data_IF_281148359293
#
_entry.id   IF_281148359293
#
_cell.length_a   1.000
_cell.length_b   1.000
_cell.length_c   1.000
_cell.angle_alpha   90.00
_cell.angle_beta   90.00
_cell.angle_gamma   90.00
#
_symmetry.space_group_name_H-M   'P 1'
#
loop_
_entity.id
_entity.type
_entity.pdbx_description
1 polymer ?
#
# COMPACT_ATOMS: atom_id res chain seq x y z
N UNK A 1 23.82 -22.54 -18.04
CA UNK A 1 23.48 -21.28 -18.51
C UNK A 1 21.80 -21.54 -18.07
N UNK A 2 21.15 -22.27 -18.51
CA UNK A 2 19.74 -22.45 -18.33
C UNK A 2 19.09 -22.14 -16.87
N UNK A 3 19.53 -22.18 -15.64
CA UNK A 3 19.22 -22.84 -14.24
C UNK A 3 19.29 -21.83 -13.96
N UNK A 4 20.53 -20.81 -13.63
CA UNK A 4 20.62 -19.44 -13.20
C UNK A 4 19.68 -18.06 -13.59
N UNK A 5 19.27 -18.38 -14.64
CA UNK A 5 17.72 -17.68 -15.59
C UNK A 5 16.76 -18.02 -15.45
N UNK A 6 16.48 -19.24 -15.25
CA UNK A 6 15.58 -19.85 -14.43
C UNK A 6 15.24 -19.87 -12.89
N UNK A 7 16.29 -19.76 -11.85
CA UNK A 7 16.14 -19.11 -11.00
C UNK A 7 15.62 -17.28 -10.47
N UNK A 8 16.53 -16.81 -11.48
CA UNK A 8 16.29 -15.57 -11.75
C UNK A 8 15.26 -14.77 -12.08
N UNK A 9 14.22 -15.28 -13.08
CA UNK A 9 13.10 -15.39 -13.48
C UNK A 9 11.90 -15.84 -12.26
N UNK A 10 12.17 -17.06 -10.95
CA UNK A 10 11.49 -17.43 -10.46
C UNK A 10 11.38 -16.46 -9.15
N UNK A 11 12.50 -15.62 -8.69
CA UNK A 11 12.97 -15.13 -8.30
C UNK A 11 12.63 -13.30 -7.83
N UNK A 12 12.54 -12.80 -9.59
CA UNK A 12 12.40 -11.66 -9.63
C UNK A 12 11.26 -11.29 -9.94
N UNK A 13 10.72 -12.45 -10.88
CA UNK A 13 8.78 -11.94 -11.54
C UNK A 13 8.05 -11.71 -10.28
N UNK A 14 8.27 -12.34 -9.66
CA UNK A 14 7.04 -12.15 -8.41
C UNK A 14 6.88 -10.07 -7.72
N UNK A 15 7.94 -10.38 -6.88
CA UNK A 15 8.30 -8.49 -6.95
C UNK A 15 7.23 -7.84 -7.67
N UNK A 16 8.46 -8.44 -9.36
CA UNK A 16 7.91 -7.42 -10.42
C UNK A 16 6.24 -7.08 -10.84
N UNK A 17 5.95 -8.52 -10.73
CA UNK A 17 4.12 -8.82 -11.14
C UNK A 17 3.69 -7.60 -9.82
N UNK A 18 3.81 -8.19 -8.82
CA UNK A 18 4.02 -7.14 -7.23
C UNK A 18 4.07 -5.34 -7.60
N UNK A 19 4.67 -5.33 -7.91
CA UNK A 19 5.24 -4.49 -8.45
C UNK A 19 3.78 -3.36 -9.46
N UNK A 20 3.74 -4.21 -10.73
CA UNK A 20 3.07 -3.91 -11.46
C UNK A 20 1.60 -3.68 -11.25
N UNK A 21 0.97 -4.44 -10.32
CA UNK A 21 -0.07 -4.51 -9.48
C UNK A 21 -0.19 -3.10 -8.35
N UNK A 22 0.75 -2.92 -7.57
CA UNK A 22 0.61 -2.15 -6.79
C UNK A 22 0.32 -0.51 -7.65
N UNK A 23 1.44 -0.65 -8.80
CA UNK A 23 1.14 0.68 -9.64
C UNK A 23 -0.29 0.83 -9.80
N UNK A 24 -0.68 -0.26 -10.93
CA UNK A 24 -1.89 -0.41 -11.08
C UNK A 24 -3.03 -0.23 -9.91
N UNK A 25 -2.77 -0.44 -8.70
CA UNK A 25 -3.80 -0.07 -8.05
C UNK A 25 -3.67 1.09 -8.05
N UNK A 26 -2.57 2.14 -7.74
CA UNK A 26 -2.29 2.93 -7.34
C UNK A 26 -2.95 4.43 -8.20
N UNK A 27 -2.70 4.25 -9.65
CA UNK A 27 -3.50 4.55 -10.70
C UNK A 27 -4.91 4.62 -11.04
N UNK A 28 -5.36 3.36 -10.70
CA UNK A 28 -7.02 2.93 -10.94
C UNK A 28 -7.91 3.12 -9.91
N UNK A 29 -7.58 3.04 -8.81
CA UNK A 29 -8.25 3.22 -7.72
C UNK A 29 -7.59 4.07 -6.90
N UNK A 30 -6.27 4.14 -6.05
CA UNK A 30 -6.18 5.30 -5.50
C UNK A 30 -6.29 6.82 -5.44
N UNK A 31 -5.53 6.98 -6.94
CA UNK A 31 -5.50 8.06 -7.37
C UNK A 31 -6.79 8.83 -7.89
N UNK A 32 -7.72 8.45 -8.15
CA UNK A 32 -8.89 8.73 -8.40
C UNK A 32 -9.71 9.48 -7.42
N UNK A 33 -9.45 9.08 -6.35
CA UNK A 33 -10.35 8.41 -4.28
C UNK A 33 -9.46 9.78 -4.10
N UNK A 34 -8.03 10.17 -4.52
CA UNK A 34 -7.36 11.22 -3.71
C UNK A 34 -7.73 12.60 -4.52
N UNK A 35 -7.69 12.04 -5.47
CA UNK A 35 -8.40 13.33 -6.58
C UNK A 35 -9.68 13.75 -6.17
N UNK A 36 -11.24 13.10 -5.93
CA UNK A 36 -12.57 13.20 -5.27
C UNK A 36 -12.04 13.87 -3.91
N UNK A 37 -11.34 13.54 -3.15
CA UNK A 37 -11.22 14.61 -1.74
C UNK A 37 -10.50 15.50 -1.73
N UNK A 38 -9.56 15.87 -3.13
CA UNK A 38 -9.23 17.10 -3.29
C UNK A 38 -7.48 16.93 -2.63
N UNK A 39 -7.48 15.67 -2.37
CA UNK A 39 -5.80 15.63 -1.84
C UNK A 39 -4.71 15.40 -3.20
N UNK A 40 -3.72 15.38 -2.69
CA UNK A 40 -2.70 15.49 -3.84
C UNK A 40 -2.34 14.08 -3.59
N UNK A 41 -2.42 13.60 -5.25
CA UNK A 41 -2.32 12.20 -5.28
C UNK A 41 -1.27 11.26 -5.54
N UNK A 42 -0.17 12.38 -5.83
CA UNK A 42 1.33 11.98 -6.35
C UNK A 42 2.05 11.85 -4.71
N UNK A 43 1.49 12.85 -3.55
CA UNK A 43 2.14 13.22 -2.25
C UNK A 43 2.12 11.64 -1.77
N UNK A 44 3.38 11.09 -1.74
CA UNK A 44 3.54 9.75 -0.59
C UNK A 44 3.16 9.70 0.60
N UNK A 45 3.38 10.50 1.22
CA UNK A 45 2.94 11.31 2.53
C UNK A 45 1.38 11.01 2.43
N UNK A 46 0.70 12.07 2.08
CA UNK A 46 -1.05 12.23 1.81
C UNK A 46 -1.43 10.76 1.62
N UNK A 47 -1.27 10.36 0.78
CA UNK A 47 -1.35 8.94 0.01
C UNK A 47 -1.53 7.83 1.51
N UNK A 48 -0.01 7.62 1.96
CA UNK A 48 -0.10 6.62 3.35
C UNK A 48 -0.74 7.65 4.35
N UNK A 49 -1.49 8.04 4.67
CA UNK A 49 -1.78 8.74 5.71
C UNK A 49 -3.42 8.43 5.32
N UNK A 50 -3.82 8.59 4.45
CA UNK A 50 -5.14 8.02 4.13
C UNK A 50 -5.82 6.84 4.09
N UNK A 51 -4.46 6.45 3.66
CA UNK A 51 -4.74 4.62 3.63
C UNK A 51 -4.34 4.28 4.91
N UNK A 52 -3.46 4.24 5.89
CA UNK A 52 -3.24 4.05 7.07
C UNK A 52 -4.22 4.77 8.75
N UNK A 53 -4.12 5.93 8.28
CA UNK A 53 -5.12 6.96 9.49
C UNK A 53 -6.16 6.80 9.18
N UNK A 54 -6.67 7.41 7.65
CA UNK A 54 -8.00 7.39 6.99
C UNK A 54 -8.24 9.02 6.95
N UNK A 55 -9.92 9.53 6.88
CA UNK A 55 -9.97 10.36 6.48
C UNK A 55 -10.99 11.03 7.33
N UNK A 56 -10.30 12.37 7.19
CA UNK A 56 -11.93 12.85 8.87
C UNK A 56 -12.56 13.85 7.88
N UNK A 57 -13.74 13.99 7.87
CA UNK A 57 -15.12 14.85 7.47
C UNK A 57 -15.46 14.24 6.16
N UNK A 58 -15.60 13.06 5.96
CA UNK A 58 -15.91 12.48 4.81
C UNK A 58 -17.25 11.59 4.87
N UNK A 59 -17.71 11.25 3.83
CA UNK A 59 -19.16 11.18 3.37
C UNK A 59 -19.39 9.79 3.72
N UNK A 60 -20.60 9.12 4.13
CA UNK A 60 -20.53 7.68 4.26
C UNK A 60 -19.93 6.86 3.04
N UNK A 61 -20.32 7.39 1.91
CA UNK A 61 -19.99 6.56 0.59
C UNK A 61 -18.34 6.75 0.30
N UNK A 62 -17.80 7.85 0.47
CA UNK A 62 -15.93 8.19 0.67
C UNK A 62 -15.92 6.49 1.80
N UNK A 63 -16.12 6.71 3.11
CA UNK A 63 -15.24 6.01 3.85
C UNK A 63 -16.09 4.59 3.73
N UNK A 64 -16.39 4.36 2.99
CA UNK A 64 -17.07 2.55 2.30
C UNK A 64 -16.11 2.53 1.38
N UNK A 65 -15.93 3.43 0.08
CA UNK A 65 -14.92 3.18 -0.95
C UNK A 65 -13.38 2.82 -0.16
N UNK A 66 -13.02 3.77 0.81
CA UNK A 66 -12.13 4.09 1.48
C UNK A 66 -11.68 2.62 2.45
N UNK A 67 -12.69 2.32 3.20
CA UNK A 67 -12.21 0.58 3.59
C UNK A 67 -12.39 -0.25 2.57
N UNK A 68 -12.48 -0.39 1.42
CA UNK A 68 -12.09 -1.46 0.39
C UNK A 68 -10.94 -1.24 0.04
N UNK A 69 -10.71 0.13 -0.55
CA UNK A 69 -8.75 0.23 -0.78
C UNK A 69 -8.15 -0.12 0.19
N UNK A 70 -8.15 0.19 1.35
CA UNK A 70 -7.84 -0.20 2.81
C UNK A 70 -7.45 -1.23 2.52
N UNK A 71 -8.35 -2.53 2.20
CA UNK A 71 -8.81 -3.79 2.20
C UNK A 71 -7.92 -4.62 0.81
N UNK A 72 -7.96 -4.22 -0.30
CA UNK A 72 -7.08 -4.20 -1.15
C UNK A 72 -5.74 -4.04 -1.18
N UNK A 73 -5.30 -2.89 -0.55
CA UNK A 73 -3.59 -2.32 0.14
C UNK A 73 -3.37 -3.48 0.85
N UNK A 74 -4.16 -3.59 1.69
CA UNK A 74 -4.03 -4.90 2.76
C UNK A 74 -3.29 -6.51 2.17
N UNK A 75 -4.20 -6.65 1.45
CA UNK A 75 -3.95 -7.53 0.53
C UNK A 75 -2.44 -7.45 -0.14
N UNK A 76 -2.31 -6.77 -0.53
CA UNK A 76 -1.03 -6.50 -1.27
C UNK A 76 0.17 -6.72 -0.90
N UNK A 77 0.36 -5.63 0.65
CA UNK A 77 0.67 -5.95 0.93
C UNK A 77 1.18 -7.56 2.24
N UNK A 78 0.22 -7.78 2.32
CA UNK A 78 0.36 -9.45 3.02
C UNK A 78 1.18 -10.59 1.84
N UNK A 79 0.98 -9.71 0.56
CA UNK A 79 1.07 -10.92 -0.37
C UNK A 79 2.91 -10.55 -0.36
N UNK A 80 3.03 -9.36 -0.60
CA UNK A 80 4.78 -8.58 -0.49
C UNK A 80 5.05 -9.15 0.41
N UNK A 81 4.55 -9.69 2.18
CA UNK A 81 4.76 -10.72 3.13
C UNK A 81 5.51 -11.78 3.43
N UNK A 82 4.15 -12.41 2.42
CA UNK A 82 4.43 -14.07 1.89
C UNK A 82 5.33 -14.45 1.41
N UNK A 83 5.68 -13.51 0.42
CA UNK A 83 6.52 -13.47 -0.57
C UNK A 83 7.87 -13.47 0.44
N UNK A 84 8.59 -12.49 1.19
CA UNK A 84 9.12 -12.23 2.07
C UNK A 84 9.02 -13.25 3.03
N UNK A 85 8.29 -13.90 3.56
CA UNK A 85 8.47 -15.04 4.08
C UNK A 85 9.27 -16.18 3.54
N UNK A 86 9.05 -16.51 2.09
CA UNK A 86 9.28 -17.64 1.55
C UNK A 86 10.93 -17.00 0.90
N UNK A 87 11.70 -16.14 0.29
CA UNK A 87 12.63 -16.57 0.35
C UNK A 87 13.52 -15.30 0.79
N UNK A 88 13.16 -14.86 2.43
CA UNK A 88 14.11 -14.36 3.18
C UNK A 88 13.99 -14.92 4.81
N UNK A 89 13.10 -15.63 4.98
CA UNK A 89 12.80 -16.50 6.00
C UNK A 89 11.50 -15.45 7.28
N UNK A 90 11.32 -16.18 8.23
CA UNK A 90 10.47 -15.63 8.94
C UNK A 90 10.73 -14.22 9.76
N UNK A 91 12.23 -14.03 10.11
CA UNK A 91 13.27 -12.94 10.49
C UNK A 91 12.80 -11.75 9.51
N UNK A 92 13.01 -11.79 8.57
CA UNK A 92 12.47 -10.54 8.32
C UNK A 92 11.26 -9.96 7.82
N UNK A 93 10.07 -11.30 8.00
CA UNK A 93 8.46 -10.66 7.84
C UNK A 93 8.32 -10.26 9.51
N UNK A 94 9.06 -10.40 10.54
CA UNK A 94 8.57 -10.29 11.78
C UNK A 94 9.14 -8.80 12.17
N UNK A 95 10.20 -8.48 11.43
CA UNK A 95 10.87 -6.98 11.67
C UNK A 95 10.27 -6.31 10.42
N UNK A 96 9.80 -6.39 9.30
CA UNK A 96 8.67 -6.08 8.10
C UNK A 96 7.69 -5.86 8.70
N UNK A 97 6.65 -6.68 9.75
CA UNK A 97 5.75 -6.36 10.31
C UNK A 97 5.79 -5.55 11.57
N UNK A 98 6.78 -5.43 12.15
CA UNK A 98 6.82 -4.40 13.21
C UNK A 98 6.58 -3.75 12.89
N UNK A 99 8.01 -2.55 11.89
CA UNK A 99 7.58 -1.87 11.09
C UNK A 99 6.09 -1.20 10.55
N UNK A 100 5.53 -2.16 10.21
CA UNK A 100 4.61 -1.67 9.27
C UNK A 100 3.60 -1.54 10.53
N UNK A 101 3.48 -2.22 11.74
CA UNK A 101 2.71 -2.28 12.86
C UNK A 101 3.06 -0.53 13.36
N UNK A 102 4.33 -0.57 13.93
CA UNK A 102 4.45 1.24 13.96
C UNK A 102 4.01 1.91 13.18
N UNK A 103 4.24 1.45 11.63
CA UNK A 103 3.64 2.80 11.04
C UNK A 103 1.91 2.82 10.69
N UNK A 104 1.59 1.46 11.36
CA UNK A 104 -0.33 1.95 11.75
C UNK A 104 -0.85 3.08 12.87
N UNK A 105 0.23 2.27 14.31
CA UNK A 105 0.20 2.88 15.29
C UNK A 105 0.25 4.32 15.29
N UNK A 106 1.61 4.89 14.57
CA UNK A 106 1.83 6.61 14.08
C UNK A 106 0.92 7.23 13.39
N UNK A 107 0.12 6.33 12.60
CA UNK A 107 -0.54 7.00 11.23
C UNK A 107 -1.83 7.82 11.89
N UNK A 108 -1.86 8.82 11.97
CA UNK A 108 -3.01 10.18 12.40
C UNK A 108 -4.21 9.97 11.31
N UNK A 109 -5.26 10.14 11.83
CA UNK A 109 -6.54 10.63 10.52
C UNK A 109 -6.22 11.95 9.90
N UNK A 110 -6.19 11.86 8.40
CA UNK A 110 -6.10 13.09 8.17
C UNK A 110 -7.51 14.02 7.80
N UNK A 111 -7.20 15.51 8.07
CA UNK A 111 -8.41 16.67 7.24
C UNK A 111 -7.57 16.93 5.94
N UNK A 112 -8.44 16.39 5.21
CA UNK A 112 -8.05 17.22 3.79
C UNK A 112 -7.90 18.22 3.42
N UNK A 113 -8.86 18.99 4.11
CA UNK A 113 -8.88 20.91 4.24
C UNK A 113 -7.51 21.06 4.44
N UNK A 114 -6.38 20.69 5.23
CA UNK A 114 -5.19 21.03 5.91
C UNK A 114 -4.26 21.53 4.92
N UNK A 115 -3.97 20.64 3.62
CA UNK A 115 -2.93 20.30 2.40
C UNK A 115 -3.03 21.07 1.42
N UNK A 116 -4.51 21.95 1.18
CA UNK A 116 -4.42 23.04 0.18
C UNK A 116 -3.91 24.60 0.85
N UNK A 117 -2.95 24.15 1.93
CA UNK A 117 -2.43 25.52 2.55
C UNK A 117 -1.07 25.76 2.26
#
# INVERSE_FOLDING_TARGET
MNDLHVLALTVLAPPFILGIFGLWFTVRHLHPFLCEIGAAPWNRGITRRVLFGGVVNSSPEQVVRLQKLRGMYAGLLGLMLLFVVFFMGLGAVAFLGVFIGLNFLMARPFDVAETNK
#
